data_IF_020214712145
#
_entry.id   IF_020214712145
#
_cell.length_a   1.000
_cell.length_b   1.000
_cell.length_c   1.000
_cell.angle_alpha   90.00
_cell.angle_beta   90.00
_cell.angle_gamma   90.00
#
_symmetry.space_group_name_H-M   'P 1'
#
loop_
_entity.id
_entity.type
_entity.pdbx_description
1 polymer ?
#
# COMPACT_ATOMS: atom_id res chain seq x y z
N UNK A 1 -22.14 -7.76 -8.92
CA UNK A 1 -21.81 -6.83 -7.84
C UNK A 1 -20.45 -6.68 -8.83
N UNK A 2 -20.16 -5.18 -9.06
CA UNK A 2 -19.33 -4.57 -10.23
C UNK A 2 -17.98 -4.38 -8.48
N UNK A 3 -16.53 -4.87 -8.99
CA UNK A 3 -15.41 -4.58 -8.05
C UNK A 3 -14.50 -3.79 -9.20
N UNK A 4 -14.36 -2.40 -8.69
CA UNK A 4 -13.58 -1.29 -8.80
C UNK A 4 -12.06 -2.16 -8.57
N UNK A 5 -11.23 -2.30 -9.16
CA UNK A 5 -10.32 -2.42 -8.94
C UNK A 5 -9.39 -1.22 -9.04
N UNK A 6 -8.92 -0.93 -7.93
CA UNK A 6 -7.92 0.21 -8.22
C UNK A 6 -6.67 0.40 -7.16
N UNK A 7 -5.80 0.22 -7.90
CA UNK A 7 -4.09 0.10 -7.53
C UNK A 7 -3.02 1.21 -7.34
N UNK A 8 -2.56 1.58 -6.45
CA UNK A 8 -1.65 2.11 -6.69
C UNK A 8 0.14 1.70 -6.66
N UNK A 9 0.75 2.31 -7.68
CA UNK A 9 1.36 1.98 -7.82
C UNK A 9 2.88 2.40 -7.35
N UNK A 10 4.39 1.65 -6.80
CA UNK A 10 4.75 2.31 -6.26
C UNK A 10 6.00 2.26 -6.84
N UNK A 11 7.09 3.36 -7.41
CA UNK A 11 7.96 3.14 -7.85
C UNK A 11 9.40 3.09 -7.93
N UNK A 12 9.27 2.67 -6.45
CA UNK A 12 10.26 2.05 -5.63
C UNK A 12 9.89 0.84 -4.74
N UNK A 13 9.95 -0.51 -5.15
CA UNK A 13 10.05 -1.45 -4.66
C UNK A 13 11.34 -2.39 -4.91
N UNK A 14 12.14 -2.39 -4.76
CA UNK A 14 12.55 -3.97 -4.03
C UNK A 14 11.81 -4.75 -3.72
N UNK A 15 11.99 -6.01 -3.72
CA UNK A 15 10.70 -6.96 -3.17
C UNK A 15 9.96 -6.74 -1.58
N UNK A 16 8.99 -6.60 -1.30
CA UNK A 16 8.36 -6.25 -0.18
C UNK A 16 8.96 -7.19 0.88
N UNK A 17 9.28 -8.20 0.13
CA UNK A 17 9.94 -9.44 1.06
C UNK A 17 11.67 -9.25 2.41
N UNK A 18 11.99 -7.92 1.38
CA UNK A 18 13.68 -7.88 1.84
C UNK A 18 13.59 -6.23 2.98
N UNK A 19 12.40 -5.67 3.34
CA UNK A 19 13.08 -4.84 3.96
C UNK A 19 13.74 -4.77 5.49
N UNK A 20 12.98 -6.69 6.09
CA UNK A 20 13.50 -6.80 7.07
C UNK A 20 14.07 -8.11 7.14
N UNK A 21 15.49 -7.70 8.21
CA UNK A 21 16.21 -8.77 8.12
C UNK A 21 16.09 -9.62 9.39
N UNK A 22 15.36 -10.50 9.18
CA UNK A 22 14.21 -11.30 9.93
C UNK A 22 15.57 -12.52 10.45
N UNK A 23 16.76 -12.67 9.61
CA UNK A 23 18.14 -13.39 10.01
C UNK A 23 19.66 -12.81 9.80
N UNK A 24 20.28 -13.28 10.13
CA UNK A 24 21.74 -13.09 10.16
C UNK A 24 22.23 -13.63 8.65
N UNK A 25 23.17 -12.57 7.91
CA UNK A 25 23.35 -12.92 6.51
C UNK A 25 22.77 -12.11 5.32
N UNK A 26 21.24 -11.49 6.06
CA UNK A 26 19.86 -11.15 4.89
C UNK A 26 20.35 -9.57 5.19
N UNK A 27 20.31 -9.13 3.92
CA UNK A 27 20.22 -7.91 3.16
C UNK A 27 19.03 -7.18 3.14
N UNK A 28 19.16 -6.28 3.93
CA UNK A 28 17.96 -5.03 4.09
C UNK A 28 18.02 -4.76 2.10
N UNK A 29 17.62 -4.59 1.61
CA UNK A 29 17.62 -4.23 0.04
C UNK A 29 17.32 -2.52 0.43
N UNK A 30 16.12 -2.60 0.73
CA UNK A 30 15.63 -1.05 0.84
C UNK A 30 16.79 -0.03 1.25
N UNK A 31 17.22 -0.59 2.42
CA UNK A 31 18.27 0.34 3.08
C UNK A 31 19.49 0.40 2.18
N UNK A 32 19.62 -0.59 1.26
CA UNK A 32 21.03 -0.71 0.32
C UNK A 32 20.87 0.38 -0.49
N UNK A 33 19.17 0.41 -1.32
CA UNK A 33 18.83 1.58 -1.89
C UNK A 33 18.81 2.61 -1.99
N UNK A 34 18.28 3.03 -0.54
CA UNK A 34 18.37 4.21 -0.11
C UNK A 34 19.73 4.89 0.23
N UNK A 35 20.81 3.79 1.00
CA UNK A 35 22.35 4.11 0.86
C UNK A 35 22.64 4.58 -0.67
N UNK A 36 22.22 4.32 -1.67
CA UNK A 36 22.70 4.30 -2.61
C UNK A 36 22.51 5.83 -3.35
N UNK A 37 21.03 6.30 -3.55
CA UNK A 37 19.87 7.18 -3.40
C UNK A 37 20.66 8.17 -2.42
N UNK A 38 21.05 8.22 -1.40
CA UNK A 38 21.63 8.82 -0.50
C UNK A 38 23.24 9.43 -0.78
N UNK A 39 23.87 8.83 -2.23
CA UNK A 39 25.34 9.14 -2.85
C UNK A 39 24.73 10.33 -3.48
N UNK A 40 23.35 10.62 -3.95
CA UNK A 40 23.16 11.91 -4.94
C UNK A 40 24.28 12.98 -4.54
N UNK A 41 24.94 13.51 -4.90
CA UNK A 41 25.63 14.42 -4.76
C UNK A 41 25.16 16.29 -4.36
N UNK A 42 25.39 17.05 -3.70
CA UNK A 42 24.51 18.16 -3.35
C UNK A 42 24.67 18.93 -4.72
N UNK A 43 23.44 19.42 -5.11
CA UNK A 43 22.90 20.31 -6.11
C UNK A 43 23.34 21.93 -6.10
N UNK A 44 23.85 22.71 -6.56
CA UNK A 44 23.67 23.76 -6.30
C UNK A 44 22.68 25.08 -5.27
N UNK A 45 21.64 23.76 -5.45
CA UNK A 45 20.68 24.49 -4.30
C UNK A 45 20.98 23.98 -3.00
N UNK A 46 21.58 22.65 -2.51
CA UNK A 46 21.25 22.36 -1.53
C UNK A 46 21.00 20.37 -2.25
N UNK A 47 20.41 19.60 -0.71
CA UNK A 47 20.32 18.25 -1.02
C UNK A 47 18.87 17.99 -1.79
N UNK A 48 19.28 17.26 -2.86
CA UNK A 48 18.26 16.58 -3.64
C UNK A 48 17.04 15.83 -3.05
N UNK A 49 15.60 16.64 -3.48
CA UNK A 49 14.52 15.51 -2.68
C UNK A 49 14.41 14.45 -3.40
N UNK A 50 13.67 13.50 -2.83
CA UNK A 50 13.45 12.44 -3.32
C UNK A 50 12.02 11.94 -2.87
N UNK A 51 11.20 11.90 -3.73
CA UNK A 51 9.43 11.89 -3.48
C UNK A 51 9.59 10.32 -3.56
N UNK A 52 8.71 10.10 -2.54
CA UNK A 52 8.17 8.46 -2.53
C UNK A 52 6.80 8.61 -2.47
N UNK A 53 6.05 7.80 -3.09
CA UNK A 53 4.69 7.62 -2.98
C UNK A 53 4.03 6.39 -2.26
N UNK A 54 3.79 6.21 -1.19
CA UNK A 54 3.03 5.05 -0.45
C UNK A 54 4.02 4.41 -0.13
N UNK A 55 4.98 4.96 0.92
CA UNK A 55 5.98 4.35 1.25
C UNK A 55 5.19 2.78 2.45
N UNK A 56 6.22 1.82 1.81
CA UNK A 56 5.54 0.48 2.71
C UNK A 56 5.45 0.33 3.81
N UNK A 57 6.65 0.67 4.56
CA UNK A 57 6.59 0.91 6.05
C UNK A 57 7.41 2.31 6.37
N UNK A 58 6.81 3.01 7.23
CA UNK A 58 7.08 4.57 7.40
C UNK A 58 8.44 4.80 7.82
N UNK A 59 9.06 3.53 8.48
CA UNK A 59 10.14 3.45 9.07
C UNK A 59 11.35 3.73 8.00
N UNK A 60 11.04 3.14 6.99
CA UNK A 60 12.05 2.76 6.05
C UNK A 60 12.45 4.72 5.56
N UNK A 61 12.18 5.61 5.96
CA UNK A 61 11.86 7.01 5.56
C UNK A 61 13.58 7.02 6.10
N UNK A 62 13.91 6.10 7.13
CA UNK A 62 15.13 6.56 8.21
C UNK A 62 16.49 5.99 7.88
N UNK A 63 16.46 5.41 6.63
CA UNK A 63 17.40 4.49 5.26
C UNK A 63 18.10 5.84 4.96
N UNK A 64 17.30 7.20 4.70
CA UNK A 64 18.42 8.10 4.08
C UNK A 64 18.59 8.60 4.81
N UNK A 65 20.40 8.82 4.28
CA UNK A 65 21.08 10.06 4.76
C UNK A 65 20.93 11.37 4.33
N UNK A 66 21.31 12.30 5.05
CA UNK A 66 21.42 13.77 5.43
C UNK A 66 22.07 14.70 3.53
N UNK A 67 22.69 13.93 2.97
CA UNK A 67 22.80 14.47 1.60
C UNK A 67 21.51 14.52 0.85
N UNK A 68 20.08 13.97 1.32
CA UNK A 68 18.80 13.75 -0.06
C UNK A 68 17.96 14.51 1.23
N UNK A 69 16.96 14.74 0.80
CA UNK A 69 15.34 14.80 1.69
C UNK A 69 14.34 14.24 1.36
N UNK A 70 13.80 12.84 1.68
CA UNK A 70 13.14 12.16 1.74
C UNK A 70 11.67 12.31 2.04
N UNK A 71 10.98 13.22 0.76
CA UNK A 71 9.31 14.00 1.25
C UNK A 71 8.56 12.67 0.45
N UNK A 72 7.68 11.70 1.89
CA UNK A 72 6.88 11.14 1.30
C UNK A 72 5.38 11.44 1.46
N UNK A 73 5.06 11.01 0.16
CA UNK A 73 3.84 11.96 -0.25
C UNK A 73 2.43 10.37 -0.58
N UNK A 74 1.57 10.55 -0.84
CA UNK A 74 -0.01 9.92 -1.20
C UNK A 74 -0.26 10.27 -2.52
N UNK A 75 -1.19 9.07 -2.85
CA UNK A 75 -1.52 9.05 -4.13
C UNK A 75 -3.19 9.03 -3.69
N UNK A 76 -3.44 8.56 -2.39
CA UNK A 76 -4.84 8.62 -1.85
C UNK A 76 -5.56 9.33 -2.61
N UNK A 77 -5.31 10.62 -2.03
CA UNK A 77 -6.37 11.94 -2.50
C UNK A 77 -6.66 12.05 -4.57
N UNK A 78 -5.86 11.80 -5.25
CA UNK A 78 -6.50 11.32 -6.61
C UNK A 78 -7.00 10.02 -6.57
N UNK A 79 -7.04 8.98 -5.91
CA UNK A 79 -7.95 7.90 -5.43
C UNK A 79 -9.20 8.86 -5.33
N UNK A 80 -9.30 9.23 -4.28
CA UNK A 80 -10.63 10.42 -3.26
C UNK A 80 -11.79 10.65 -4.79
N UNK A 81 -10.94 11.43 -5.65
CA UNK A 81 -11.29 12.19 -6.63
C UNK A 81 -12.66 11.43 -7.48
N UNK A 82 -11.31 9.65 -8.10
CA UNK A 82 -12.25 9.07 -8.77
C UNK A 82 -13.60 8.47 -8.63
N UNK A 83 -13.63 7.81 -6.78
CA UNK A 83 -14.23 7.53 -6.16
C UNK A 83 -15.85 8.20 -5.96
N UNK A 84 -15.34 9.95 -6.28
CA UNK A 84 -16.22 10.55 -5.57
C UNK A 84 -17.05 10.54 -6.85
N UNK A 85 -17.15 10.38 -8.02
CA UNK A 85 -17.39 10.26 -9.42
C UNK A 85 -18.68 9.31 -8.95
N UNK A 86 -18.14 7.86 -8.30
CA UNK A 86 -19.09 6.81 -8.29
C UNK A 86 -19.74 7.04 -7.04
N UNK A 87 -20.22 7.50 -6.23
CA UNK A 87 -21.01 7.61 -5.03
C UNK A 87 -21.53 9.10 -5.55
N UNK A 88 -21.38 9.71 -6.77
CA UNK A 88 -22.57 10.68 -7.51
C UNK A 88 -23.16 9.77 -8.36
N UNK A 89 -22.92 8.82 -8.89
CA UNK A 89 -23.97 7.75 -9.45
C UNK A 89 -24.68 7.14 -8.62
N UNK A 90 -24.27 6.76 -7.23
CA UNK A 90 -25.73 6.40 -6.47
C UNK A 90 -24.91 5.40 -6.07
N UNK A 91 -23.55 4.64 -5.93
CA UNK A 91 -23.09 3.74 -5.39
C UNK A 91 -22.80 3.71 -4.24
N UNK A 92 -23.01 2.35 -3.69
CA UNK A 92 -22.97 2.13 -2.00
C UNK A 92 -21.19 1.60 -1.78
N UNK A 93 -20.67 2.35 -1.78
CA UNK A 93 -19.06 2.29 -1.71
C UNK A 93 -18.42 1.79 -0.59
N UNK A 94 -17.75 0.55 -0.68
CA UNK A 94 -17.11 -0.11 0.86
C UNK A 94 -15.41 -0.55 0.49
N UNK A 95 -14.71 0.26 1.34
CA UNK A 95 -12.93 -0.09 1.03
C UNK A 95 -12.69 -1.76 1.55
N UNK A 96 -12.02 -2.11 1.07
CA UNK A 96 -11.46 -3.63 1.52
C UNK A 96 -10.09 -3.44 1.68
N UNK A 97 -9.10 -3.88 2.96
CA UNK A 97 -8.03 -3.97 3.05
C UNK A 97 -7.67 -5.51 3.01
N UNK A 98 -6.85 -5.82 1.69
CA UNK A 98 -6.33 -7.41 2.16
C UNK A 98 -5.79 -7.99 3.12
N UNK A 99 -5.36 -7.16 3.94
CA UNK A 99 -4.49 -7.63 5.11
C UNK A 99 -4.17 -6.15 6.13
N UNK A 100 -3.80 -6.82 7.69
CA UNK A 100 -4.08 -5.92 8.35
C UNK A 100 -2.66 -4.79 8.80
N UNK A 101 -1.44 -5.09 7.19
CA UNK A 101 -0.97 -4.17 7.10
C UNK A 101 -1.14 -2.97 6.17
N UNK A 102 -2.20 -3.35 5.22
CA UNK A 102 -2.84 -2.46 4.70
C UNK A 102 -3.75 -1.34 5.35
N UNK A 103 -4.15 -2.12 6.21
CA UNK A 103 -5.71 -1.22 7.14
C UNK A 103 -4.65 -0.28 7.81
N UNK A 104 -3.71 -0.92 8.60
CA UNK A 104 -3.02 0.40 9.41
C UNK A 104 -2.06 1.58 8.41
N UNK A 105 -2.08 1.65 7.42
CA UNK A 105 -1.86 2.53 6.73
C UNK A 105 -2.42 3.13 5.90
N UNK A 106 -3.72 2.52 5.55
CA UNK A 106 -4.71 3.41 4.99
C UNK A 106 -5.78 4.18 5.08
N UNK A 107 -6.11 3.20 6.39
CA UNK A 107 -7.51 3.31 6.86
C UNK A 107 -7.95 4.79 7.20
N UNK A 108 -6.97 5.81 8.04
CA UNK A 108 -7.31 7.35 8.43
C UNK A 108 -7.31 8.10 6.92
N UNK A 109 -7.23 7.46 6.09
CA UNK A 109 -7.49 8.25 4.82
C UNK A 109 -8.62 8.23 4.01
N UNK A 110 -9.28 6.76 4.61
CA UNK A 110 -10.56 6.59 4.62
C UNK A 110 -11.45 7.31 5.56
N UNK A 111 -13.37 7.21 5.38
CA UNK A 111 -14.35 7.43 5.79
C UNK A 111 -14.06 6.75 7.21
N UNK A 112 -14.30 7.56 8.14
CA UNK A 112 -14.50 6.25 9.76
C UNK A 112 -15.52 5.60 9.85
N UNK A 113 -16.68 5.71 8.97
CA UNK A 113 -17.96 5.29 8.57
C UNK A 113 -17.62 3.32 8.57
N UNK A 114 -17.47 2.62 10.04
CA UNK A 114 -17.51 1.44 10.16
C UNK A 114 -18.50 0.44 9.04
N UNK A 115 -19.35 0.92 8.82
CA UNK A 115 -20.54 -0.21 7.44
C UNK A 115 -19.61 0.47 6.34
N UNK A 116 -18.16 1.30 6.26
CA UNK A 116 -17.88 1.21 5.02
C UNK A 116 -16.60 0.75 4.74
N UNK A 117 -15.84 0.56 5.77
CA UNK A 117 -14.49 -0.53 5.81
C UNK A 117 -14.99 -1.65 6.30
N UNK A 118 -13.96 -2.62 5.50
CA UNK A 118 -13.91 -3.91 5.17
C UNK A 118 -12.47 -4.74 5.40
N UNK A 119 -11.80 -5.22 7.01
CA UNK A 119 -10.71 -5.63 6.75
C UNK A 119 -11.05 -7.46 6.42
N UNK A 120 -9.73 -7.74 5.11
CA UNK A 120 -9.58 -9.13 5.52
C UNK A 120 -8.29 -9.35 6.15
N UNK A 121 -8.49 -10.97 6.55
CA UNK A 121 -7.45 -11.75 6.86
C UNK A 121 -6.62 -12.68 5.84
N UNK A 122 -5.08 -12.46 5.39
CA UNK A 122 -4.44 -13.26 4.45
C UNK A 122 -3.91 -14.52 4.95
N UNK A 123 -4.03 -15.52 4.92
CA UNK A 123 -3.37 -16.69 5.55
C UNK A 123 -2.88 -17.40 4.25
N UNK A 124 -1.23 -17.96 4.34
CA UNK A 124 -0.77 -18.42 3.68
C UNK A 124 -0.87 -20.14 3.95
N UNK A 125 -1.58 -20.90 3.01
CA UNK A 125 -2.15 -22.44 2.95
C UNK A 125 -0.92 -23.16 2.23
N UNK A 126 -0.40 -24.49 2.94
CA UNK A 126 0.46 -25.48 2.34
C UNK A 126 0.20 -25.41 0.72
N UNK A 127 1.31 -25.65 0.52
CA UNK A 127 1.45 -25.43 -1.45
C UNK A 127 1.77 -24.07 -1.85
N UNK A 128 2.04 -22.84 -1.09
CA UNK A 128 2.22 -21.86 -1.70
C UNK A 128 0.72 -21.06 -1.78
N UNK A 129 -0.77 -21.83 -1.70
CA UNK A 129 -1.96 -20.92 -1.62
C UNK A 129 -1.95 -19.41 -1.40
N UNK A 130 -2.99 -19.11 -1.73
CA UNK A 130 -2.93 -17.55 -0.41
C UNK A 130 -4.39 -18.02 -0.58
N UNK A 131 -5.33 -17.95 0.87
CA UNK A 131 -6.53 -17.58 1.07
C UNK A 131 -7.14 -16.11 1.58
N UNK A 132 -8.02 -15.22 1.49
CA UNK A 132 -8.18 -14.15 2.14
C UNK A 132 -9.41 -14.70 2.38
N UNK A 133 -9.76 -14.02 4.17
CA UNK A 133 -11.25 -14.25 4.20
C UNK A 133 -11.44 -12.83 4.61
N UNK A 134 -12.92 -11.98 4.84
CA UNK A 134 -13.21 -11.31 5.92
C UNK A 134 -13.15 -11.72 7.09
N UNK A 135 -12.36 -10.55 7.91
CA UNK A 135 -12.27 -10.33 9.52
C UNK A 135 -13.21 -9.67 9.64
N UNK A 136 -13.87 -8.35 9.16
CA UNK A 136 -14.53 -7.55 10.03
C UNK A 136 -15.37 -6.89 8.55
N UNK A 137 -16.45 -6.30 8.60
CA UNK A 137 -16.96 -5.50 7.82
C UNK A 137 -17.90 -6.49 6.96
N UNK A 138 -19.14 -5.59 5.68
CA UNK A 138 -19.85 -6.80 5.00
C UNK A 138 -19.79 -6.08 3.66
N UNK A 139 -19.22 -7.15 3.17
CA UNK A 139 -19.32 -6.40 1.38
C UNK A 139 -20.57 -6.52 0.72
N UNK A 140 -21.84 -7.22 1.22
CA UNK A 140 -23.12 -7.35 0.56
C UNK A 140 -23.54 -6.15 0.18
N UNK A 141 -23.82 -6.19 -1.35
CA UNK A 141 -24.74 -4.76 -1.97
C UNK A 141 -23.79 -3.86 -2.03
N UNK A 142 -22.39 -3.95 -1.58
CA UNK A 142 -22.06 -2.41 -1.88
C UNK A 142 -20.47 -2.34 -2.87
N UNK A 143 -20.41 -1.84 -3.87
CA UNK A 143 -18.81 -1.37 -4.77
C UNK A 143 -18.37 -1.51 -3.89
N UNK A 144 -17.30 -2.81 -3.69
CA UNK A 144 -15.97 -2.88 -3.21
C UNK A 144 -14.62 -2.49 -3.74
N UNK A 145 -14.56 -1.77 -3.40
CA UNK A 145 -12.98 -1.32 -3.85
C UNK A 145 -11.98 -2.05 -2.76
N UNK A 146 -10.91 -1.96 -3.57
CA UNK A 146 -9.96 -2.74 -2.71
C UNK A 146 -8.84 -2.02 -2.43
N UNK A 147 -7.89 -1.61 -1.29
CA UNK A 147 -7.05 -1.00 -0.99
C UNK A 147 -5.66 -1.48 -0.79
N UNK A 148 -4.30 -1.34 -1.62
CA UNK A 148 -3.23 -1.54 -1.00
C UNK A 148 -2.03 -1.16 -1.55
N UNK A 149 -1.03 -0.91 -0.92
CA UNK A 149 -0.07 -0.47 -1.77
C UNK A 149 0.83 -0.95 -2.50
N UNK A 150 0.66 -2.25 -2.99
CA UNK A 150 1.43 -2.54 -4.16
C UNK A 150 0.56 -4.22 -4.50
N UNK A 151 0.57 -3.99 -5.94
CA UNK A 151 0.01 -5.65 -6.50
C UNK A 151 1.28 -6.10 -7.16
N UNK A 152 1.56 -7.26 -7.04
CA UNK A 152 2.76 -7.81 -8.15
C UNK A 152 2.58 -8.99 -8.69
N UNK A 153 1.93 -9.69 -8.16
CA UNK A 153 1.21 -11.35 -9.07
C UNK A 153 -0.19 -11.07 -9.44
N UNK A 154 -0.95 -10.22 -8.22
CA UNK A 154 -2.42 -9.70 -8.49
C UNK A 154 -3.00 -11.23 -8.04
N UNK A 155 -2.13 -12.38 -7.11
CA UNK A 155 -2.89 -13.51 -6.30
C UNK A 155 -4.04 -12.77 -5.17
N UNK A 156 -3.67 -11.65 -4.32
CA UNK A 156 -4.24 -11.52 -2.97
C UNK A 156 -5.19 -10.92 -3.50
N UNK A 157 -5.58 -10.24 -4.70
CA UNK A 157 -6.49 -9.24 -5.33
C UNK A 157 -7.74 -10.04 -5.72
N UNK A 158 -7.02 -11.00 -6.39
CA UNK A 158 -7.93 -12.63 -7.31
C UNK A 158 -8.61 -13.06 -6.07
N UNK A 159 -7.87 -13.34 -4.82
CA UNK A 159 -8.22 -13.94 -3.40
C UNK A 159 -9.62 -13.19 -2.92
N UNK A 160 -9.22 -11.43 -2.79
CA UNK A 160 -10.48 -10.55 -2.32
C UNK A 160 -11.61 -10.90 -2.92
N UNK A 161 -11.81 -10.68 -4.33
CA UNK A 161 -12.61 -10.51 -4.95
C UNK A 161 -13.58 -11.86 -4.88
N UNK A 162 -13.19 -13.32 -4.28
CA UNK A 162 -14.14 -14.03 -4.12
C UNK A 162 -15.08 -14.17 -3.00
#
# INVERSE_FOLDING_TARGET
MGYTLLIFSKIISCEPAMERVDAEGLIATAKTLATLLSAIPLSAKGPAQIIIYDIHALQERFYFSDNVIPRLETAVPLLQHELHGLEEQGEQLAFAFPDDGAYKRFHLLFPEDEDKLIVCAKRRVEGNSKVVTVKDGNPQGKHVVIIDDLVQTGGTLQECGK
#
